data_IF_051081841624
#
_entry.id   IF_051081841624
#
_cell.length_a   1.000
_cell.length_b   1.000
_cell.length_c   1.000
_cell.angle_alpha   90.00
_cell.angle_beta   90.00
_cell.angle_gamma   90.00
#
_symmetry.space_group_name_H-M   'P 1'
#
loop_
_entity.id
_entity.type
_entity.pdbx_description
1 polymer ?
#
# COMPACT_ATOMS: atom_id res chain seq x y z
N UNK A 1 53.00 24.51 25.64
CA UNK A 1 51.76 24.36 25.72
C UNK A 1 51.12 23.01 24.74
N UNK A 2 50.66 22.51 25.83
CA UNK A 2 50.44 20.94 24.91
C UNK A 2 49.08 20.43 24.53
N UNK A 3 49.79 20.11 23.22
CA UNK A 3 48.10 20.07 22.51
C UNK A 3 47.31 19.04 22.72
N UNK A 4 45.83 19.42 22.73
CA UNK A 4 44.73 18.25 23.36
C UNK A 4 44.66 17.02 22.89
N UNK A 5 45.24 15.72 23.34
CA UNK A 5 44.33 14.78 22.75
C UNK A 5 43.18 14.42 23.09
N UNK A 6 42.55 14.31 21.04
CA UNK A 6 41.37 14.62 20.64
C UNK A 6 40.84 13.26 20.71
N UNK A 7 40.33 12.93 22.59
CA UNK A 7 39.74 11.39 22.72
C UNK A 7 38.97 11.40 21.40
N UNK A 8 39.50 10.06 20.79
CA UNK A 8 38.67 9.37 20.05
C UNK A 8 37.23 9.00 20.74
N UNK A 9 36.35 9.60 20.64
CA UNK A 9 34.67 9.10 21.28
C UNK A 9 34.53 8.17 20.78
N UNK A 10 35.53 6.96 20.79
CA UNK A 10 33.93 6.02 21.14
C UNK A 10 33.37 6.02 22.28
N UNK A 11 32.81 6.57 22.31
CA UNK A 11 31.31 6.39 23.65
C UNK A 11 30.46 5.78 22.99
N UNK A 12 30.53 4.58 24.63
CA UNK A 12 29.78 4.04 24.23
C UNK A 12 28.23 4.42 25.15
N UNK A 13 27.42 5.34 24.43
CA UNK A 13 26.55 5.84 24.87
C UNK A 13 25.68 6.95 23.91
N UNK A 14 24.70 5.93 23.21
CA UNK A 14 23.98 6.22 22.45
C UNK A 14 23.03 4.79 21.86
N UNK A 15 21.54 4.74 22.17
CA UNK A 15 20.72 4.38 21.30
C UNK A 15 20.79 4.55 20.10
N UNK A 16 22.04 4.48 19.12
CA UNK A 16 22.02 5.05 17.67
C UNK A 16 21.76 3.76 17.02
N UNK A 17 20.80 3.84 16.02
CA UNK A 17 20.62 2.81 14.91
C UNK A 17 21.96 2.55 13.88
N UNK A 18 22.58 2.24 14.93
CA UNK A 18 24.27 1.65 13.97
C UNK A 18 24.19 0.72 13.08
N UNK A 19 24.45 1.26 11.50
CA UNK A 19 24.33 1.09 10.35
C UNK A 19 23.34 1.12 9.48
N UNK A 20 23.11 1.78 8.39
CA UNK A 20 21.98 1.99 7.63
C UNK A 20 22.38 0.74 6.72
N UNK A 21 22.66 -0.34 6.66
CA UNK A 21 22.76 -1.18 5.58
C UNK A 21 22.21 -2.71 6.02
N UNK A 22 21.34 -3.21 6.83
CA UNK A 22 20.15 -4.02 7.42
C UNK A 22 19.14 -3.79 6.50
N UNK A 23 19.10 -4.98 5.11
CA UNK A 23 18.28 -5.07 4.00
C UNK A 23 16.97 -5.04 5.19
N UNK A 24 16.21 -4.53 4.79
CA UNK A 24 15.15 -4.97 5.46
C UNK A 24 14.31 -5.95 4.70
N UNK A 25 14.20 -7.29 5.67
CA UNK A 25 13.80 -8.37 4.72
C UNK A 25 12.13 -8.00 4.53
N UNK A 26 11.90 -8.37 3.11
CA UNK A 26 10.71 -8.14 2.56
C UNK A 26 9.78 -8.82 3.91
N UNK A 27 8.44 -8.39 4.25
CA UNK A 27 7.25 -9.09 5.00
C UNK A 27 6.81 -9.92 3.57
N UNK A 28 7.41 -11.43 4.52
CA UNK A 28 5.91 -12.60 4.07
C UNK A 28 4.78 -12.26 3.43
N UNK A 29 4.74 -12.09 2.27
CA UNK A 29 3.38 -12.25 2.27
C UNK A 29 2.29 -13.09 2.07
N UNK A 30 1.61 -13.12 3.51
CA UNK A 30 0.34 -13.74 3.88
C UNK A 30 -0.85 -13.91 2.76
N UNK A 31 -1.92 -14.83 3.22
CA UNK A 31 -3.37 -14.64 2.38
C UNK A 31 -3.87 -13.09 3.16
N UNK A 32 -3.89 -12.04 2.71
CA UNK A 32 -3.77 -10.52 2.92
C UNK A 32 -5.45 -10.40 3.06
N UNK A 33 -6.52 -11.88 2.25
CA UNK A 33 -7.51 -11.07 1.72
C UNK A 33 -8.38 -11.58 2.93
N UNK A 34 -8.16 -11.86 4.02
CA UNK A 34 -8.65 -11.99 5.35
C UNK A 34 -8.64 -10.97 6.29
N UNK A 35 -7.63 -9.96 5.63
CA UNK A 35 -7.44 -8.28 6.15
C UNK A 35 -8.68 -7.77 5.78
N UNK A 36 -9.67 -7.87 4.62
CA UNK A 36 -11.11 -7.44 4.30
C UNK A 36 -11.70 -8.31 5.22
N UNK A 37 -12.20 -7.05 6.40
CA UNK A 37 -12.86 -8.20 7.50
C UNK A 37 -14.44 -7.81 7.28
N UNK A 38 -15.07 -8.47 7.80
CA UNK A 38 -16.88 -8.55 7.87
C UNK A 38 -17.15 -7.32 7.91
N UNK A 39 -16.78 -6.27 8.88
CA UNK A 39 -17.49 -5.09 9.47
C UNK A 39 -17.30 -4.27 8.01
N UNK A 40 -16.06 -4.69 7.40
CA UNK A 40 -15.44 -3.56 6.05
C UNK A 40 -16.20 -4.29 4.89
N UNK A 41 -16.66 -5.11 4.79
CA UNK A 41 -18.10 -5.73 3.60
C UNK A 41 -19.30 -5.02 4.24
N UNK A 42 -19.53 -5.17 5.27
CA UNK A 42 -20.94 -4.69 5.89
C UNK A 42 -21.31 -3.38 5.50
N UNK A 43 -20.13 -2.53 5.68
CA UNK A 43 -20.24 -1.11 5.49
C UNK A 43 -20.52 -0.52 3.82
N UNK A 44 -19.37 -1.46 3.08
CA UNK A 44 -19.68 -1.39 1.60
C UNK A 44 -21.52 -1.74 1.25
N UNK A 45 -21.96 -2.84 1.96
CA UNK A 45 -23.25 -3.49 1.32
C UNK A 45 -24.08 -2.25 2.17
N UNK A 46 -23.84 -1.90 3.07
CA UNK A 46 -24.75 -0.78 3.60
C UNK A 46 -24.74 0.40 2.83
N UNK A 47 -23.60 0.71 2.01
CA UNK A 47 -23.46 1.82 1.67
C UNK A 47 -24.35 1.95 0.18
N UNK A 48 -24.62 0.52 -0.59
CA UNK A 48 -25.05 -0.17 -1.80
C UNK A 48 -26.70 0.01 -1.45
N UNK A 49 -27.18 0.28 -0.26
CA UNK A 49 -28.76 -0.46 0.22
C UNK A 49 -29.19 -1.37 0.32
N UNK A 50 -27.75 -2.54 0.69
CA UNK A 50 -28.03 -3.89 1.40
C UNK A 50 -29.12 -3.79 2.58
N UNK A 51 -29.81 -4.88 3.29
CA UNK A 51 -30.70 -4.35 3.90
C UNK A 51 -30.58 -5.53 4.72
N UNK A 52 -30.33 -7.18 4.24
CA UNK A 52 -29.95 -8.42 4.82
C UNK A 52 -28.65 -8.73 4.08
N UNK A 53 -27.96 -9.15 4.93
CA UNK A 53 -26.50 -10.04 4.54
C UNK A 53 -26.96 -11.30 5.30
N UNK A 54 -26.34 -12.79 4.07
CA UNK A 54 -26.27 -13.59 4.13
C UNK A 54 -24.83 -14.05 4.83
N UNK A 55 -24.27 -15.23 5.55
CA UNK A 55 -22.70 -15.45 5.79
C UNK A 55 -22.21 -16.00 4.92
N UNK A 56 -22.80 -16.56 3.24
CA UNK A 56 -22.26 -16.99 2.71
C UNK A 56 -21.12 -15.52 1.86
N UNK A 57 -22.18 -14.80 2.01
CA UNK A 57 -21.36 -13.50 0.84
C UNK A 57 -19.81 -12.80 1.47
N UNK A 58 -19.90 -12.85 2.51
CA UNK A 58 -18.42 -12.48 2.88
C UNK A 58 -16.84 -12.99 2.14
N UNK A 59 -17.15 -14.30 1.79
CA UNK A 59 -16.50 -15.41 1.15
C UNK A 59 -16.31 -15.31 -0.66
N UNK A 60 -17.14 -15.05 -0.93
CA UNK A 60 -17.75 -14.39 -2.46
C UNK A 60 -17.51 -12.86 -2.48
N UNK A 61 -17.57 -12.43 -1.67
CA UNK A 61 -17.01 -10.50 -1.62
C UNK A 61 -15.25 -10.62 -2.01
N UNK A 62 -14.86 -11.52 -0.96
CA UNK A 62 -13.31 -11.61 -1.21
C UNK A 62 -12.83 -12.08 -2.20
N UNK A 63 -13.31 -13.04 -2.70
CA UNK A 63 -13.12 -14.08 -4.04
C UNK A 63 -13.40 -12.55 -5.17
N UNK A 64 -14.80 -12.02 -5.10
CA UNK A 64 -14.71 -11.08 -6.11
C UNK A 64 -13.45 -9.84 -6.32
N UNK A 65 -13.32 -9.72 -5.03
CA UNK A 65 -12.39 -8.23 -4.69
C UNK A 65 -11.11 -8.58 -5.43
N UNK A 66 -10.58 -9.93 -5.03
CA UNK A 66 -9.01 -10.58 -5.25
C UNK A 66 -9.04 -10.97 -6.79
N UNK A 67 -10.18 -11.43 -7.67
CA UNK A 67 -10.24 -11.20 -9.50
C UNK A 67 -10.36 -9.79 -9.85
N UNK A 68 -10.92 -8.74 -8.96
CA UNK A 68 -11.04 -6.87 -9.65
C UNK A 68 -9.47 -6.84 -9.62
N UNK A 69 -8.88 -7.14 -8.62
CA UNK A 69 -7.71 -6.53 -8.09
C UNK A 69 -6.22 -6.93 -8.98
N UNK A 70 -6.64 -8.43 -9.23
CA UNK A 70 -5.30 -9.29 -10.46
C UNK A 70 -5.11 -8.39 -11.48
N UNK A 71 -5.96 -7.35 -11.69
CA UNK A 71 -5.75 -6.71 -13.39
C UNK A 71 -4.31 -5.86 -13.33
N UNK A 72 -3.58 -6.34 -13.75
CA UNK A 72 -2.18 -5.67 -13.57
C UNK A 72 -1.33 -5.31 -14.94
N UNK A 73 -0.58 -4.28 -15.03
CA UNK A 73 0.20 -3.82 -16.42
C UNK A 73 1.80 -4.83 -15.45
N UNK A 74 2.46 -4.99 -17.05
CA UNK A 74 3.49 -6.26 -16.82
C UNK A 74 5.05 -5.33 -16.75
N UNK A 75 4.73 -4.45 -15.72
CA UNK A 75 6.42 -3.07 -14.75
C UNK A 75 6.25 -3.80 -13.38
N UNK A 76 7.62 -3.76 -13.54
CA UNK A 76 8.21 -3.74 -11.79
C UNK A 76 8.11 -2.88 -10.83
N UNK A 77 7.52 -1.53 -11.82
CA UNK A 77 6.80 -0.45 -11.22
C UNK A 77 5.66 0.26 -11.38
N UNK A 78 4.91 -0.29 -10.48
CA UNK A 78 3.14 0.43 -11.05
C UNK A 78 3.10 2.07 -10.18
N UNK A 79 2.95 3.04 -11.52
CA UNK A 79 2.66 4.13 -11.03
C UNK A 79 1.16 4.59 -11.50
N UNK A 80 0.39 5.93 -10.82
CA UNK A 80 -0.76 6.33 -10.80
C UNK A 80 -1.10 6.10 -11.99
N UNK A 81 -0.85 6.57 -13.41
CA UNK A 81 -1.18 6.67 -14.71
C UNK A 81 -1.21 5.50 -15.41
N UNK A 82 -0.70 4.33 -14.52
CA UNK A 82 -0.74 3.02 -15.22
C UNK A 82 -2.20 2.49 -14.05
N UNK A 83 -2.48 2.55 -13.03
CA UNK A 83 -4.04 2.28 -12.91
C UNK A 83 -4.98 2.84 -13.76
N UNK A 84 -4.96 4.38 -14.00
CA UNK A 84 -5.50 4.90 -14.14
C UNK A 84 -6.12 4.02 -15.81
N UNK A 85 -5.20 4.47 -16.31
CA UNK A 85 -5.39 3.37 -17.79
C UNK A 85 -5.92 2.28 -18.19
N UNK A 86 -5.45 1.13 -16.56
CA UNK A 86 -5.88 -0.06 -16.99
C UNK A 86 -7.83 0.01 -16.03
N UNK A 87 -7.65 0.95 -15.63
CA UNK A 87 -9.03 1.26 -15.21
C UNK A 87 -10.08 2.03 -16.30
N UNK A 88 -9.70 2.83 -17.22
CA UNK A 88 -10.02 3.33 -18.22
C UNK A 88 -10.73 2.47 -19.19
N UNK A 89 -9.47 1.57 -19.80
CA UNK A 89 -9.98 0.00 -20.10
C UNK A 89 -10.71 -0.92 -20.18
N UNK A 90 -10.86 -1.42 -18.80
CA UNK A 90 -11.91 -1.55 -17.69
C UNK A 90 -13.50 -1.16 -18.12
N UNK A 91 -13.62 0.33 -18.38
CA UNK A 91 -14.77 0.57 -18.03
C UNK A 91 -15.20 1.65 -17.14
N UNK A 92 -14.26 1.86 -16.14
CA UNK A 92 -14.50 2.22 -14.74
C UNK A 92 -13.36 3.33 -14.76
N UNK A 93 -13.60 4.49 -15.03
CA UNK A 93 -12.43 5.54 -14.91
C UNK A 93 -12.61 6.22 -13.64
N UNK A 94 -11.47 6.54 -13.08
CA UNK A 94 -11.33 7.40 -11.78
C UNK A 94 -10.69 8.32 -12.23
N UNK A 95 -11.33 10.10 -11.66
CA UNK A 95 -11.04 10.72 -11.86
C UNK A 95 -9.95 11.94 -10.46
N UNK A 96 -9.48 12.63 -10.84
CA UNK A 96 -8.38 13.20 -9.85
C UNK A 96 -7.20 12.88 -9.42
N UNK A 97 -6.80 12.09 -10.31
CA UNK A 97 -5.72 11.33 -10.13
C UNK A 97 -4.35 11.77 -11.52
N UNK A 98 -4.92 12.53 -12.20
CA UNK A 98 -4.44 13.08 -13.06
C UNK A 98 -3.05 14.46 -12.75
N UNK A 99 -1.64 14.09 -13.77
CA UNK A 99 -0.80 14.74 -13.33
C UNK A 99 -1.50 16.86 -13.30
N UNK A 100 -0.78 16.85 -11.75
CA UNK A 100 -0.99 17.88 -11.95
C UNK A 100 -0.78 19.12 -12.82
N UNK A 101 -1.18 19.96 -13.54
CA UNK A 101 -0.86 21.24 -14.66
C UNK A 101 0.44 22.21 -13.85
N UNK A 102 1.35 21.11 -14.32
CA UNK A 102 2.52 22.00 -13.83
C UNK A 102 2.95 22.85 -14.49
N UNK A 103 2.43 24.36 -13.77
CA UNK A 103 2.72 25.40 -14.19
C UNK A 103 4.11 25.30 -14.02
N UNK A 104 4.51 25.60 -15.56
CA UNK A 104 6.05 26.37 -15.35
C UNK A 104 6.25 27.51 -15.29
N UNK A 105 6.51 28.14 -14.51
CA UNK A 105 6.59 29.20 -13.71
C UNK A 105 8.54 29.08 -13.86
#
# INVERSE_FOLDING_TARGET
QPAGLGKTATGLGGKGLGKSTAKRHRKILRDNIQGITKGSIRRLARRGGVKRISATIYEEVRSALKSRLHMSTARKTITVPDVVFVLNRHGTPIYGFDAPFRTRT
#
